data_IF_596467337944
#
_entry.id   IF_596467337944
#
_cell.length_a   1.000
_cell.length_b   1.000
_cell.length_c   1.000
_cell.angle_alpha   90.00
_cell.angle_beta   90.00
_cell.angle_gamma   90.00
#
_symmetry.space_group_name_H-M   'P 1'
#
loop_
_entity.id
_entity.type
_entity.pdbx_description
1 polymer ?
#
# COMPACT_ATOMS: atom_id res chain seq x y z
N UNK A 1 8.77 -13.83 0.92
CA UNK A 1 6.79 -13.26 1.30
C UNK A 1 6.88 -12.89 -0.09
N UNK A 2 5.39 -13.32 -0.28
CA UNK A 2 4.62 -12.52 -1.31
C UNK A 2 3.18 -12.47 -1.05
N UNK A 3 2.83 -10.85 -1.47
CA UNK A 3 1.44 -10.11 -1.35
C UNK A 3 0.78 -10.47 -2.42
N UNK A 4 -0.74 -10.93 -1.67
CA UNK A 4 -1.92 -10.89 -2.96
C UNK A 4 -2.12 -9.04 -3.23
N UNK A 5 -2.45 -8.58 -2.79
CA UNK A 5 -2.12 -7.23 -2.39
C UNK A 5 -1.58 -6.31 -2.03
N UNK A 6 -0.77 -5.20 -3.51
CA UNK A 6 0.21 -4.82 -3.19
C UNK A 6 0.58 -3.93 -1.57
N UNK A 7 1.87 -3.69 -1.50
CA UNK A 7 1.97 -2.99 -0.14
C UNK A 7 2.60 -1.71 -0.31
N UNK A 8 2.89 -0.46 0.16
CA UNK A 8 3.47 0.44 0.17
C UNK A 8 4.68 0.84 1.45
N UNK A 9 4.71 -0.20 2.30
CA UNK A 9 5.46 -0.50 3.07
C UNK A 9 5.81 -2.12 3.71
N UNK A 10 6.87 -2.14 4.14
CA UNK A 10 7.51 -3.34 5.18
C UNK A 10 8.55 -2.95 5.65
N UNK A 11 8.37 -3.62 6.92
CA UNK A 11 9.59 -4.05 8.18
C UNK A 11 9.86 -4.80 8.76
N UNK A 12 11.10 -5.52 9.25
CA UNK A 12 11.20 -6.54 10.17
C UNK A 12 12.00 -5.85 11.05
N UNK A 13 12.11 -6.39 12.23
CA UNK A 13 13.36 -6.55 13.33
C UNK A 13 14.32 -7.94 12.89
N UNK A 14 15.64 -7.84 13.28
CA UNK A 14 16.81 -8.92 12.92
C UNK A 14 17.25 -8.78 14.27
N UNK A 15 16.77 -9.86 14.91
CA UNK A 15 17.20 -9.94 16.64
C UNK A 15 19.01 -10.01 16.36
N UNK A 16 19.48 -10.75 15.59
CA UNK A 16 21.41 -10.69 15.71
C UNK A 16 21.96 -10.48 14.34
N UNK A 17 22.36 -9.06 14.15
CA UNK A 17 23.06 -9.29 12.77
C UNK A 17 24.70 -9.33 13.09
N UNK A 18 25.46 -10.27 12.47
CA UNK A 18 27.05 -10.42 12.31
C UNK A 18 27.73 -9.96 11.71
N UNK A 19 27.22 -9.75 10.65
CA UNK A 19 27.80 -9.49 9.50
C UNK A 19 26.79 -8.36 8.51
N UNK A 20 27.11 -7.48 8.84
CA UNK A 20 25.63 -6.22 8.84
C UNK A 20 25.45 -5.93 6.97
N UNK A 21 26.47 -6.48 6.08
CA UNK A 21 26.38 -6.66 4.59
C UNK A 21 25.93 -8.07 4.12
N UNK A 22 25.87 -9.06 5.27
CA UNK A 22 25.27 -10.31 4.42
C UNK A 22 23.55 -10.15 4.50
N UNK A 23 23.17 -9.63 5.66
CA UNK A 23 21.43 -9.13 5.84
C UNK A 23 21.51 -8.50 5.22
N UNK A 24 20.24 -9.46 4.16
CA UNK A 24 19.58 -8.29 3.25
C UNK A 24 18.21 -8.17 3.01
N UNK A 25 17.53 -7.29 2.76
CA UNK A 25 16.43 -7.08 2.20
C UNK A 25 15.75 -6.72 0.85
N UNK A 26 15.26 -7.30 0.23
CA UNK A 26 14.68 -7.57 -1.26
C UNK A 26 13.86 -6.97 -1.49
N UNK A 27 12.67 -5.91 -2.15
CA UNK A 27 11.57 -5.64 -2.67
C UNK A 27 11.46 -5.54 -3.72
N UNK A 28 10.36 -6.20 -4.35
CA UNK A 28 10.00 -6.35 -5.61
C UNK A 28 8.58 -5.77 -6.20
N UNK A 29 8.07 -5.56 -7.07
CA UNK A 29 7.08 -5.02 -7.60
C UNK A 29 7.33 -6.30 -8.91
N UNK A 30 6.06 -7.36 -9.09
CA UNK A 30 6.14 -8.43 -9.99
C UNK A 30 7.82 -9.05 -10.19
N UNK A 31 8.25 -9.27 -11.02
CA UNK A 31 9.34 -9.65 -11.55
C UNK A 31 10.79 -8.24 -11.05
N UNK A 32 10.24 -7.38 -10.87
CA UNK A 32 11.37 -6.30 -10.98
C UNK A 32 11.93 -6.23 -10.03
N UNK A 33 13.21 -6.10 -9.34
CA UNK A 33 13.42 -5.52 -8.05
C UNK A 33 12.94 -3.79 -8.02
N UNK A 34 12.92 -3.33 -6.78
CA UNK A 34 12.81 -2.03 -6.61
C UNK A 34 14.15 -1.61 -5.96
N UNK A 35 14.38 -2.18 -4.99
CA UNK A 35 15.62 -2.29 -4.22
C UNK A 35 15.83 -2.90 -3.64
N UNK A 36 17.17 -2.83 -2.66
CA UNK A 36 17.83 -3.70 -1.53
C UNK A 36 18.34 -3.02 -0.24
N UNK A 37 18.10 -2.88 0.67
CA UNK A 37 18.59 -2.87 1.77
C UNK A 37 19.32 -3.61 2.89
N UNK A 38 20.29 -3.24 3.11
CA UNK A 38 21.30 -3.95 3.85
C UNK A 38 21.02 -3.79 5.48
N UNK A 39 21.60 -4.59 6.35
CA UNK A 39 22.18 -4.23 7.66
C UNK A 39 23.67 -3.47 7.41
N UNK A 40 23.66 -2.12 8.87
CA UNK A 40 24.37 -1.25 8.97
C UNK A 40 25.14 -1.72 9.76
N UNK A 41 24.67 -2.11 10.76
CA UNK A 41 25.65 -2.34 12.11
C UNK A 41 25.21 -4.00 12.70
N UNK A 42 26.77 -4.59 13.56
CA UNK A 42 26.26 -5.36 13.95
C UNK A 42 25.23 -5.64 15.34
N UNK A 43 24.60 -6.43 15.75
CA UNK A 43 23.42 -6.58 16.59
C UNK A 43 22.14 -6.57 15.76
N UNK A 44 20.89 -6.05 17.00
CA UNK A 44 19.59 -6.10 16.91
C UNK A 44 19.20 -4.80 15.78
N UNK A 45 18.77 -4.76 14.36
CA UNK A 45 18.34 -3.95 13.58
C UNK A 45 16.81 -4.22 13.30
N UNK A 46 16.34 -2.80 12.37
CA UNK A 46 14.79 -3.03 11.64
C UNK A 46 15.81 -2.19 10.29
N UNK A 47 14.96 -3.52 9.37
CA UNK A 47 15.43 -3.05 8.14
C UNK A 47 13.62 -3.04 7.50
N UNK A 48 13.60 -1.72 6.70
CA UNK A 48 12.40 -1.13 6.51
C UNK A 48 12.66 -0.81 4.80
N UNK A 49 11.55 -0.75 4.14
CA UNK A 49 11.60 -0.52 2.51
C UNK A 49 10.22 -0.06 2.36
N UNK A 50 10.68 1.19 1.50
CA UNK A 50 8.86 1.84 1.13
C UNK A 50 9.11 2.17 -0.29
N UNK A 51 7.81 1.74 -0.83
CA UNK A 51 7.75 2.19 -2.49
C UNK A 51 6.48 1.98 -2.40
N UNK A 52 5.99 2.56 -3.39
CA UNK A 52 4.31 2.65 -4.18
C UNK A 52 3.57 1.37 -4.42
N UNK A 53 4.46 0.11 -4.71
CA UNK A 53 3.59 -0.83 -4.76
C UNK A 53 5.04 -1.86 -4.83
N UNK A 54 4.77 -2.53 -3.49
CA UNK A 54 5.50 -4.32 -3.52
C UNK A 54 4.78 -4.85 -3.28
N UNK A 55 5.10 -5.97 -4.32
CA UNK A 55 4.10 -7.69 -4.72
C UNK A 55 4.99 -8.44 -3.85
N UNK A 56 6.22 -8.18 -3.64
CA UNK A 56 7.45 -9.30 -2.92
C UNK A 56 8.47 -8.92 -2.55
N UNK A 57 8.74 -9.61 -0.85
CA UNK A 57 9.39 -9.32 -0.10
C UNK A 57 10.51 -10.46 -0.14
N UNK A 58 11.91 -10.08 -0.23
CA UNK A 58 12.59 -11.46 0.17
C UNK A 58 13.77 -11.13 1.11
N UNK A 59 13.98 -11.83 2.09
CA UNK A 59 15.47 -11.77 3.16
C UNK A 59 16.45 -12.51 2.68
N UNK A 60 17.43 -12.12 3.06
CA UNK A 60 18.58 -13.04 2.81
C UNK A 60 19.02 -13.23 4.33
N UNK A 61 18.98 -14.07 4.85
CA UNK A 61 19.89 -14.17 6.17
C UNK A 61 21.12 -14.20 5.65
N UNK A 62 22.00 -13.95 6.76
CA UNK A 62 23.58 -13.57 6.40
C UNK A 62 24.17 -14.82 6.17
N UNK A 63 25.91 -14.71 6.43
CA UNK A 63 26.51 -15.84 6.71
C UNK A 63 26.22 -16.93 7.75
N UNK A 64 26.91 -18.11 7.48
CA UNK A 64 26.76 -19.45 8.47
C UNK A 64 26.43 -19.31 9.59
N UNK A 65 27.44 -17.35 10.25
CA UNK A 65 27.94 -16.99 11.62
C UNK A 65 26.26 -16.20 12.30
N UNK A 66 25.33 -15.91 11.35
CA UNK A 66 24.19 -15.17 11.53
C UNK A 66 22.74 -15.81 11.09
N UNK A 67 22.91 -16.48 12.37
CA UNK A 67 21.22 -16.70 13.16
C UNK A 67 20.32 -15.96 13.28
N UNK A 68 20.02 -15.20 12.59
CA UNK A 68 19.30 -13.85 11.94
C UNK A 68 17.75 -14.83 12.22
N UNK A 69 17.41 -14.44 13.89
CA UNK A 69 15.74 -14.49 14.35
C UNK A 69 15.59 -13.36 13.70
N UNK A 70 14.41 -13.06 13.20
CA UNK A 70 13.36 -12.57 12.31
C UNK A 70 11.95 -12.28 13.09
N UNK A 71 11.79 -10.99 13.69
CA UNK A 71 10.52 -10.87 14.31
C UNK A 71 9.70 -9.39 14.04
N UNK A 72 8.49 -8.99 14.57
CA UNK A 72 7.87 -7.92 14.58
C UNK A 72 7.87 -7.58 12.88
N UNK A 73 7.68 -8.27 12.31
CA UNK A 73 7.06 -7.84 10.59
C UNK A 73 5.96 -7.32 10.38
N UNK A 74 6.00 -5.99 9.86
CA UNK A 74 4.87 -4.92 9.58
C UNK A 74 5.22 -3.93 8.40
N UNK A 75 3.76 -4.34 7.45
CA UNK A 75 3.80 -3.67 6.37
C UNK A 75 2.41 -3.11 6.33
N UNK A 76 1.97 -1.99 5.30
CA UNK A 76 1.10 -1.30 4.99
C UNK A 76 0.05 -1.29 3.87
N UNK A 77 -0.65 -2.20 3.51
CA UNK A 77 -1.59 -2.28 2.44
C UNK A 77 -1.55 -1.02 1.43
N UNK A 78 -1.18 -1.02 0.18
CA UNK A 78 -1.96 -0.26 -0.74
C UNK A 78 -3.57 0.07 -0.65
N UNK A 79 -4.08 0.99 -0.17
CA UNK A 79 -5.55 1.05 0.18
C UNK A 79 -5.82 2.19 -1.78
N UNK A 80 -6.16 1.26 -2.69
CA UNK A 80 -6.54 2.61 -3.77
C UNK A 80 -7.78 3.11 -3.55
N UNK A 81 -7.69 4.42 -4.19
CA UNK A 81 -8.75 5.38 -4.04
C UNK A 81 -10.18 4.37 -4.98
N UNK A 82 -10.79 3.69 -4.61
CA UNK A 82 -12.10 3.33 -4.58
C UNK A 82 -12.72 4.42 -5.12
N UNK A 83 -13.10 4.38 -5.97
CA UNK A 83 -14.19 5.99 -6.50
C UNK A 83 -15.33 5.32 -6.33
N UNK A 84 -15.16 6.75 -4.99
CA UNK A 84 -16.79 6.23 -4.08
C UNK A 84 -18.27 6.07 -4.84
N UNK A 85 -18.57 5.23 -4.21
CA UNK A 85 -20.14 5.23 -4.46
C UNK A 85 -20.91 6.64 -4.50
N UNK A 86 -20.31 7.79 -2.98
CA UNK A 86 -20.70 8.37 -2.75
C UNK A 86 -20.85 9.77 -4.34
N UNK A 87 -19.71 9.47 -4.56
CA UNK A 87 -19.63 10.16 -6.10
C UNK A 87 -21.20 9.77 -6.97
N UNK A 88 -21.30 8.44 -7.14
CA UNK A 88 -22.59 7.90 -7.75
C UNK A 88 -23.73 8.77 -7.44
N UNK A 89 -23.91 8.70 -5.70
CA UNK A 89 -24.92 9.50 -4.97
C UNK A 89 -24.88 10.63 -4.78
N UNK A 90 -24.18 11.25 -5.13
CA UNK A 90 -24.07 13.18 -5.13
C UNK A 90 -24.28 13.36 -6.67
N UNK A 91 -24.11 12.68 -7.90
CA UNK A 91 -24.85 12.85 -9.28
C UNK A 91 -26.24 12.60 -8.83
N UNK A 92 -26.24 11.45 -8.73
CA UNK A 92 -27.88 11.20 -8.74
C UNK A 92 -28.73 12.21 -7.94
N UNK A 93 -28.27 12.28 -6.70
CA UNK A 93 -28.76 13.33 -5.74
C UNK A 93 -29.02 14.80 -6.96
N UNK A 94 -28.07 15.28 -7.21
CA UNK A 94 -27.80 16.21 -8.03
C UNK A 94 -28.71 16.89 -9.09
N UNK A 95 -28.61 15.36 -9.92
CA UNK A 95 -29.83 15.13 -10.93
C UNK A 95 -31.51 15.14 -10.50
N UNK A 96 -31.23 14.42 -9.33
CA UNK A 96 -32.91 14.07 -8.74
C UNK A 96 -33.06 15.60 -8.22
N UNK A 97 -32.33 16.47 -7.84
CA UNK A 97 -33.18 17.70 -6.95
C UNK A 97 -33.04 18.92 -8.60
N UNK A 98 -32.18 18.72 -9.73
CA UNK A 98 -32.51 19.43 -10.82
C UNK A 98 -33.52 19.08 -11.38
N UNK A 99 -33.74 17.69 -11.62
CA UNK A 99 -35.37 17.32 -12.52
C UNK A 99 -36.13 17.75 -11.48
N UNK A 100 -36.23 17.59 -9.99
CA UNK A 100 -37.43 17.75 -9.51
C UNK A 100 -38.07 19.18 -9.13
N UNK A 101 -36.93 19.99 -9.66
CA UNK A 101 -37.00 21.92 -9.68
C UNK A 101 -37.72 21.68 -11.15
N UNK A 102 -37.21 21.43 -12.38
CA UNK A 102 -37.92 21.67 -13.57
C UNK A 102 -39.30 21.23 -13.65
N UNK A 103 -39.35 19.75 -12.85
CA UNK A 103 -40.98 19.51 -12.40
C UNK A 103 -42.07 20.38 -12.37
N UNK A 104 -41.33 20.85 -11.27
CA UNK A 104 -42.30 22.00 -10.02
C UNK A 104 -42.53 23.63 -11.24
N UNK A 105 -41.98 23.55 -11.95
CA UNK A 105 -41.72 24.74 -13.13
C UNK A 105 -42.86 24.93 -14.43
N UNK A 106 -43.17 23.86 -14.99
CA UNK A 106 -44.47 23.15 -15.54
C UNK A 106 -46.24 23.68 -14.77
N UNK A 107 -46.55 24.73 -14.73
CA UNK A 107 -47.72 24.91 -15.35
C UNK A 107 -47.81 26.01 -15.29
N UNK A 108 -48.10 27.86 -16.22
CA UNK A 108 -48.65 28.51 -16.32
C UNK A 108 -49.44 28.39 -17.58
N UNK A 109 -50.60 27.58 -17.51
CA UNK A 109 -51.54 27.91 -19.00
C UNK A 109 -51.68 29.36 -19.00
N UNK A 110 -51.41 29.93 -20.19
CA UNK A 110 -51.67 30.84 -20.70
C UNK A 110 -52.85 31.09 -21.46
N UNK A 111 -54.17 31.11 -21.14
CA UNK A 111 -55.30 30.94 -22.59
C UNK A 111 -55.23 32.42 -22.92
N UNK A 112 -55.70 32.19 -24.28
CA UNK A 112 -55.79 33.29 -25.05
C UNK A 112 -57.43 34.24 -25.34
#
# INVERSE_FOLDING_TARGET
MTFSTAISSFSATFASISTPADTMLYAYNGATLLGTISATTTGQQVLSFNAPSITRVAIAAGSYFDYVAIDNINFTQVTGAVPEPASWALMIGGFGIAGGALRRRATKLAFA
#
